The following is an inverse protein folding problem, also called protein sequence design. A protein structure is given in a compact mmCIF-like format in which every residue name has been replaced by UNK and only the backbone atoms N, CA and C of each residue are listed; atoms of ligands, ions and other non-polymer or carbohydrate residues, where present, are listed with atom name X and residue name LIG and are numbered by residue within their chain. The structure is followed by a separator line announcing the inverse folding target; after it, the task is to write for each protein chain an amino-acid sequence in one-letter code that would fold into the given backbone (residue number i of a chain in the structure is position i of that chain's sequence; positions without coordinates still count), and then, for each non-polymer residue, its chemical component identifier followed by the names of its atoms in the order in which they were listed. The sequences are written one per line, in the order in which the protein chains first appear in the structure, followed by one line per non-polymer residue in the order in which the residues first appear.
data_IF_698632435830
#
_entry.id   IF_698632435830
#
_cell.length_a   1.000
_cell.length_b   1.000
_cell.length_c   1.000
_cell.angle_alpha   90.00
_cell.angle_beta   90.00
_cell.angle_gamma   90.00
#
_symmetry.space_group_name_H-M   'P 1'
#
loop_
_entity.id
_entity.type
_entity.pdbx_description
1 polymer ?
#
# COMPACT_ATOMS: atom_id res chain seq x y z
N UNK A 1 32.84 -12.88 -36.18
CA UNK A 1 31.76 -13.45 -35.63
C UNK A 1 31.69 -13.08 -34.02
N UNK A 2 31.21 -11.85 -33.74
CA UNK A 2 31.23 -11.20 -32.12
C UNK A 2 29.82 -12.16 -31.43
N UNK A 3 30.31 -13.31 -31.11
CA UNK A 3 29.11 -14.25 -30.11
C UNK A 3 29.29 -14.19 -28.77
N UNK A 4 28.11 -14.19 -28.06
CA UNK A 4 27.78 -14.22 -26.72
C UNK A 4 28.38 -13.20 -25.43
N UNK A 5 27.39 -12.29 -25.23
CA UNK A 5 27.86 -11.86 -24.06
C UNK A 5 26.98 -12.72 -22.89
N UNK A 6 28.01 -13.46 -21.80
CA UNK A 6 27.09 -13.68 -20.86
C UNK A 6 27.00 -12.77 -19.87
N UNK A 7 25.78 -12.80 -19.39
CA UNK A 7 25.12 -11.78 -18.16
C UNK A 7 25.34 -12.62 -17.56
N UNK A 8 26.12 -12.26 -16.03
CA UNK A 8 26.56 -12.85 -14.76
C UNK A 8 25.21 -12.90 -14.14
N UNK A 9 24.47 -13.75 -13.81
CA UNK A 9 22.80 -14.09 -13.34
C UNK A 9 23.60 -13.13 -11.62
N UNK A 10 22.74 -12.00 -11.70
CA UNK A 10 23.21 -11.36 -10.04
C UNK A 10 21.93 -11.87 -9.46
N UNK A 11 22.52 -11.82 -8.17
CA UNK A 11 22.25 -11.73 -6.51
C UNK A 11 20.51 -12.14 -6.40
N UNK A 12 19.81 -12.98 -5.58
CA UNK A 12 18.73 -13.09 -5.24
C UNK A 12 18.41 -11.46 -4.75
N UNK A 13 17.47 -11.39 -4.82
CA UNK A 13 16.73 -10.06 -3.95
C UNK A 13 16.52 -10.82 -2.90
N UNK A 14 17.28 -10.36 -2.12
CA UNK A 14 17.15 -10.49 -0.54
C UNK A 14 15.82 -9.40 0.35
N UNK A 15 14.97 -9.95 0.70
CA UNK A 15 14.27 -9.17 1.31
C UNK A 15 14.23 -8.44 2.51
N UNK A 16 15.09 -7.41 2.34
CA UNK A 16 15.39 -6.45 3.12
C UNK A 16 14.60 -5.83 3.73
N UNK A 17 13.72 -6.43 4.61
CA UNK A 17 12.51 -5.08 5.30
C UNK A 17 13.53 -5.26 6.49
N UNK A 18 14.03 -4.35 6.63
CA UNK A 18 14.68 -3.89 8.08
C UNK A 18 13.49 -4.09 9.37
N UNK A 19 13.98 -5.12 10.11
CA UNK A 19 12.90 -5.68 10.70
C UNK A 19 12.85 -4.35 12.20
N UNK A 20 12.24 -3.20 11.96
CA UNK A 20 11.95 -1.73 12.41
C UNK A 20 11.41 -2.55 14.17
N UNK A 21 11.95 -1.74 15.15
CA UNK A 21 11.75 -2.17 16.53
C UNK A 21 10.01 -1.72 16.30
N UNK A 22 9.14 -3.11 16.90
CA UNK A 22 7.80 -3.11 17.30
C UNK A 22 7.94 -2.26 18.34
N UNK A 23 6.86 -1.08 18.43
CA UNK A 23 6.75 -0.28 19.30
C UNK A 23 5.18 -0.74 19.79
N UNK A 24 4.86 -0.16 20.76
CA UNK A 24 3.11 -0.40 21.28
C UNK A 24 2.91 0.99 21.46
N UNK A 25 1.96 1.82 20.42
CA UNK A 25 1.08 3.26 21.07
C UNK A 25 -0.33 2.29 22.21
N UNK A 26 -0.49 3.44 22.66
CA UNK A 26 -2.06 3.25 23.49
C UNK A 26 -2.79 4.20 22.50
N UNK A 27 -3.87 3.76 22.46
CA UNK A 27 -5.20 4.43 21.51
C UNK A 27 -6.04 4.52 22.03
N UNK A 28 -6.55 5.71 23.02
CA UNK A 28 -8.16 5.37 23.15
C UNK A 28 -9.26 6.13 22.14
N UNK A 29 -10.13 4.78 22.15
CA UNK A 29 -11.30 5.19 21.01
C UNK A 29 -12.59 4.80 21.95
N UNK A 30 -13.67 5.63 21.49
CA UNK A 30 -15.35 5.66 22.32
C UNK A 30 -15.46 4.22 21.97
N UNK A 31 -16.17 3.86 22.79
CA UNK A 31 -17.02 2.66 23.23
C UNK A 31 -17.52 2.03 22.32
N UNK A 32 -18.52 3.00 21.16
CA UNK A 32 -19.48 3.04 20.21
C UNK A 32 -18.86 2.44 18.99
N UNK A 33 -17.16 2.98 18.89
CA UNK A 33 -16.72 2.35 18.08
C UNK A 33 -16.07 1.15 17.59
N UNK A 34 -15.82 0.98 19.45
CA UNK A 34 -15.13 -0.60 19.06
C UNK A 34 -16.08 -1.39 19.32
N UNK A 35 -17.84 -1.19 19.58
CA UNK A 35 -19.02 -2.27 19.30
C UNK A 35 -18.92 -2.23 18.03
N UNK A 36 -19.02 -1.03 17.25
CA UNK A 36 -19.22 -1.00 15.85
C UNK A 36 -18.16 -2.24 15.07
N UNK A 37 -17.11 -1.75 15.44
CA UNK A 37 -15.44 -2.41 14.92
C UNK A 37 -16.03 -4.28 15.31
N UNK A 38 -16.03 -4.37 16.13
CA UNK A 38 -16.81 -6.06 16.74
C UNK A 38 -17.97 -6.60 15.61
N UNK A 39 -19.02 -5.78 15.71
CA UNK A 39 -20.07 -6.11 14.57
C UNK A 39 -19.21 -6.36 13.44
N UNK A 40 -18.58 -5.72 13.14
CA UNK A 40 -18.37 -5.45 11.33
C UNK A 40 -17.12 -6.37 11.66
N UNK A 41 -16.98 -7.31 12.70
CA UNK A 41 -16.01 -9.16 12.60
C UNK A 41 -14.46 -8.25 12.46
N UNK A 42 -14.44 -6.85 13.00
CA UNK A 42 -12.99 -6.43 12.80
C UNK A 42 -12.41 -5.60 13.91
N UNK A 43 -11.55 -7.00 14.28
CA UNK A 43 -10.65 -6.74 15.45
C UNK A 43 -9.55 -4.59 15.74
N UNK A 44 -10.25 -4.56 16.50
CA UNK A 44 -9.68 -2.64 16.72
C UNK A 44 -8.78 -2.82 16.44
N UNK A 45 -7.69 -3.24 16.95
CA UNK A 45 -5.81 -2.95 16.62
C UNK A 45 -5.61 -3.33 15.46
N UNK A 46 -6.15 -4.28 14.59
CA UNK A 46 -6.32 -4.70 13.23
C UNK A 46 -6.98 -3.83 12.19
N UNK A 47 -7.71 -3.40 12.76
CA UNK A 47 -8.62 -2.19 11.81
C UNK A 47 -8.00 -0.78 11.73
N UNK A 48 -7.49 -0.60 13.21
CA UNK A 48 -6.72 0.67 13.57
C UNK A 48 -5.37 0.68 12.38
N UNK A 49 -4.28 -0.98 12.88
CA UNK A 49 -3.54 -0.61 11.85
C UNK A 49 -3.59 -0.50 10.46
N UNK A 50 -4.37 -1.25 9.56
CA UNK A 50 -4.92 -0.83 8.28
C UNK A 50 -5.16 0.34 7.85
N UNK A 51 -6.38 1.28 8.93
CA UNK A 51 -7.12 1.77 8.16
C UNK A 51 -5.03 3.37 7.98
N UNK A 52 -4.69 3.30 8.96
CA UNK A 52 -3.33 4.08 8.93
C UNK A 52 -2.80 3.41 8.02
N UNK A 53 -2.38 2.74 7.47
CA UNK A 53 -1.46 2.04 6.33
C UNK A 53 -2.53 2.86 4.87
N UNK A 54 -3.87 2.34 4.92
CA UNK A 54 -4.15 2.71 3.78
C UNK A 54 -4.61 4.19 3.25
N UNK A 55 -4.88 4.99 4.48
CA UNK A 55 -4.70 6.23 4.38
C UNK A 55 -3.40 6.91 4.22
N UNK A 56 -2.53 6.57 4.47
CA UNK A 56 -0.83 6.96 4.39
C UNK A 56 -0.86 6.72 2.99
N UNK A 57 -1.24 5.63 2.35
CA UNK A 57 -0.99 5.05 1.46
C UNK A 57 -1.62 5.70 0.16
N UNK A 58 -2.88 6.42 0.47
CA UNK A 58 -3.99 6.92 -0.31
C UNK A 58 -3.54 8.82 0.05
N UNK A 59 -2.38 9.45 0.69
CA UNK A 59 -1.88 10.41 0.81
C UNK A 59 -0.44 10.39 -0.50
N UNK A 60 -0.10 9.24 -0.71
CA UNK A 60 0.93 9.36 -1.15
C UNK A 60 2.26 9.07 -0.05
N UNK A 61 2.18 9.29 0.91
CA UNK A 61 3.31 9.24 2.15
C UNK A 61 3.29 7.80 2.30
N UNK A 62 3.14 6.59 1.63
CA UNK A 62 3.69 5.29 1.91
C UNK A 62 3.41 4.72 0.08
N UNK A 63 4.32 4.08 -0.33
CA UNK A 63 4.91 3.03 -1.52
C UNK A 63 3.61 1.87 -0.88
N UNK A 64 3.50 1.25 -2.58
CA UNK A 64 2.36 0.07 -2.35
C UNK A 64 3.43 -0.78 -1.84
N UNK A 65 4.67 -1.27 -1.70
CA UNK A 65 6.02 -1.75 -1.15
C UNK A 65 5.91 -1.43 0.48
N UNK A 66 5.88 -0.46 1.08
CA UNK A 66 6.26 -0.46 1.95
C UNK A 66 4.94 -0.71 2.63
N UNK A 67 3.80 -0.44 2.27
CA UNK A 67 3.10 -0.43 3.13
C UNK A 67 1.96 -1.98 2.87
N UNK A 68 2.42 -3.25 2.32
CA UNK A 68 2.40 -4.12 1.89
C UNK A 68 2.99 -5.08 3.21
N UNK A 69 4.87 -4.35 3.32
CA UNK A 69 5.41 -4.65 4.39
C UNK A 69 4.91 -4.83 5.64
N UNK A 70 4.05 -3.32 5.83
CA UNK A 70 3.74 -2.88 6.94
C UNK A 70 2.42 -3.74 7.47
N UNK A 71 1.36 -4.16 6.80
CA UNK A 71 0.46 -5.21 7.02
C UNK A 71 0.75 -6.66 6.93
N UNK A 72 1.96 -7.28 6.32
CA UNK A 72 2.77 -8.23 6.47
C UNK A 72 2.04 -9.00 5.28
N UNK A 73 1.64 -8.25 4.11
CA UNK A 73 1.34 -8.89 3.22
C UNK A 73 2.31 -9.15 1.79
N UNK A 74 2.07 -9.61 0.38
CA UNK A 74 2.44 -9.27 -0.34
C UNK A 74 1.86 -8.01 -0.84
N UNK A 75 2.89 -7.29 -2.32
CA UNK A 75 2.90 -6.45 -2.40
C UNK A 75 1.55 -6.36 -3.57
N UNK A 76 1.65 -7.39 -4.30
CA UNK A 76 0.07 -7.75 -5.53
C UNK A 76 -0.83 -7.69 -4.21
N UNK A 77 -1.12 -8.49 -3.12
CA UNK A 77 -2.35 -8.90 -2.28
C UNK A 77 -2.61 -7.08 -1.51
N UNK A 78 -1.64 -6.36 -1.17
CA UNK A 78 -1.85 -5.24 -0.66
C UNK A 78 -2.78 -3.99 -2.05
N UNK A 79 -2.23 -4.10 -3.48
CA UNK A 79 -2.63 -3.74 -4.31
C UNK A 79 -4.13 -3.88 -4.69
N UNK A 80 -4.65 -4.89 -4.83
CA UNK A 80 -5.90 -5.32 -4.76
C UNK A 80 -6.56 -5.37 -3.89
N UNK A 81 -6.38 -5.45 -2.59
CA UNK A 81 -6.81 -4.57 -1.30
C UNK A 81 -7.50 -3.51 -1.01
N UNK A 82 -6.31 -2.86 -1.52
CA UNK A 82 -6.52 -1.07 -1.78
C UNK A 82 -6.93 -0.86 -3.10
N UNK A 83 -7.31 -1.80 -3.81
CA UNK A 83 -8.56 -1.80 -4.94
C UNK A 83 -9.59 -1.67 -4.57
N UNK A 84 -9.81 -2.94 -4.03
CA UNK A 84 -11.27 -3.45 -3.08
C UNK A 84 -11.88 -2.33 -2.45
N UNK A 85 -11.28 -1.52 -1.78
CA UNK A 85 -11.87 -0.39 -1.17
C UNK A 85 -11.66 1.17 -1.91
N UNK A 86 -11.91 1.11 -3.10
CA UNK A 86 -11.65 2.04 -3.62
C UNK A 86 -10.58 2.83 -3.72
N UNK A 87 -8.93 2.74 -3.36
CA UNK A 87 -8.06 3.33 -3.67
C UNK A 87 -7.08 2.85 -4.75
N UNK A 88 -7.29 4.24 -5.66
CA UNK A 88 -6.36 3.69 -6.81
C UNK A 88 -4.90 3.76 -6.80
N UNK A 89 -4.50 2.31 -7.40
CA UNK A 89 -3.52 2.20 -7.60
C UNK A 89 -2.52 3.11 -7.95
N UNK A 90 -3.12 3.45 -8.98
CA UNK A 90 -2.52 4.92 -9.71
C UNK A 90 -3.24 6.44 -9.60
N UNK A 91 -2.60 7.06 -8.59
CA UNK A 91 -2.72 8.21 -8.41
C UNK A 91 -2.03 9.48 -9.01
N UNK A 92 -2.74 9.23 -10.55
CA UNK A 92 -2.77 10.05 -11.34
C UNK A 92 -3.04 11.55 -10.65
N UNK A 93 -2.36 12.45 -10.32
CA UNK A 93 -2.49 13.62 -9.15
C UNK A 93 -3.79 14.01 -10.21
N UNK A 94 -4.90 14.86 -9.63
CA UNK A 94 -5.62 15.19 -10.42
C UNK A 94 -4.98 16.20 -11.81
N UNK A 95 -4.63 16.82 -11.57
CA UNK A 95 -3.21 18.09 -12.65
C UNK A 95 -2.75 16.90 -13.77
N UNK A 96 -2.65 15.76 -13.44
CA UNK A 96 -1.61 14.95 -14.23
C UNK A 96 -3.00 14.34 -15.13
N UNK A 97 -4.50 13.99 -14.39
CA UNK A 97 -5.38 13.39 -15.27
C UNK A 97 -6.14 14.24 -15.84
N UNK A 98 -6.15 15.48 -15.98
CA UNK A 98 -6.83 16.57 -16.56
C UNK A 98 -5.41 16.50 -17.93
N UNK A 99 -4.29 16.56 -17.54
CA UNK A 99 -3.76 16.53 -19.00
C UNK A 99 -3.84 15.48 -19.58
N UNK A 100 -3.44 14.21 -19.50
CA UNK A 100 -3.78 13.03 -20.30
C UNK A 100 -5.21 13.23 -20.65
N UNK A 101 -6.56 13.76 -20.10
CA UNK A 101 -7.97 13.68 -21.07
C UNK A 101 -7.74 14.81 -22.23
N UNK A 102 -7.17 15.61 -21.88
CA UNK A 102 -6.84 16.99 -22.73
C UNK A 102 -5.92 16.16 -23.88
N UNK A 103 -5.04 15.35 -24.12
CA UNK A 103 -4.30 15.12 -24.41
C UNK A 103 -5.25 13.94 -25.59
N UNK A 104 -5.76 13.29 -25.01
CA UNK A 104 -6.75 12.21 -25.47
C UNK A 104 -8.23 12.86 -26.40
N UNK A 105 -8.48 14.01 -25.67
CA UNK A 105 -9.50 14.72 -26.79
C UNK A 105 -9.06 14.89 -28.13
N UNK A 106 -7.92 15.74 -27.96
CA UNK A 106 -7.19 16.49 -29.20
C UNK A 106 -7.04 15.19 -30.17
N UNK A 107 -6.96 13.85 -30.21
CA UNK A 107 -7.04 13.53 -31.82
C UNK A 107 -8.64 12.82 -32.53
#
# INVERSE_FOLDING_TARGET
MPGSVQWRNETPYRNGVTRGNMETAHIELDQDLIVLLEELRRPAKQAARELIVLELYRQGDLSSGRAAALLGMEREDFIRHASAKGIPYFQLRGDELRRELDASRGL
#
